data_IF_305835447586
#
_entry.id   IF_305835447586
#
_cell.length_a   1.000
_cell.length_b   1.000
_cell.length_c   1.000
_cell.angle_alpha   90.00
_cell.angle_beta   90.00
_cell.angle_gamma   90.00
#
_symmetry.space_group_name_H-M   'P 1'
#
loop_
_entity.id
_entity.type
_entity.pdbx_description
1 polymer ?
#
# COMPACT_ATOMS: atom_id res chain seq x y z
N UNK A 1 -33.59 4.50 7.59
CA UNK A 1 -34.09 3.46 7.23
C UNK A 1 -32.58 2.98 6.31
N UNK A 2 -31.78 2.46 7.29
CA UNK A 2 -30.06 2.06 6.74
C UNK A 2 -30.95 0.36 6.09
N UNK A 3 -30.81 0.57 5.09
CA UNK A 3 -30.64 -1.07 4.30
C UNK A 3 -29.53 -1.88 4.42
N UNK A 4 -29.68 -2.33 5.56
CA UNK A 4 -28.60 -3.49 6.64
C UNK A 4 -28.13 -4.32 5.11
N UNK A 5 -27.15 -4.54 4.23
CA UNK A 5 -26.61 -5.38 3.00
C UNK A 5 -26.94 -6.36 3.72
N UNK A 6 -27.51 -7.53 3.01
CA UNK A 6 -27.75 -8.86 3.37
C UNK A 6 -26.26 -9.46 3.56
N UNK A 7 -26.17 -10.30 4.68
CA UNK A 7 -24.80 -10.28 4.77
C UNK A 7 -24.19 -11.58 3.90
N UNK A 8 -25.27 -12.28 3.39
CA UNK A 8 -24.83 -12.85 2.10
C UNK A 8 -24.01 -11.63 0.97
N UNK A 9 -24.92 -10.70 0.49
CA UNK A 9 -24.44 -9.52 -0.62
C UNK A 9 -22.71 -8.96 0.22
N UNK A 10 -22.58 -9.18 1.26
CA UNK A 10 -21.65 -8.66 1.80
C UNK A 10 -20.30 -9.86 2.28
N UNK A 11 -20.59 -10.82 2.04
CA UNK A 11 -19.86 -12.05 1.92
C UNK A 11 -19.31 -11.74 0.58
N UNK A 12 -20.33 -12.30 -0.25
CA UNK A 12 -19.71 -12.35 -1.83
C UNK A 12 -18.65 -10.95 -2.53
N UNK A 13 -18.77 -10.13 -1.65
CA UNK A 13 -18.20 -8.74 -2.23
C UNK A 13 -17.29 -8.74 -1.32
N UNK A 14 -16.32 -9.35 -0.59
CA UNK A 14 -15.29 -9.84 -0.03
C UNK A 14 -14.64 -11.12 -0.79
N UNK A 15 -15.37 -12.31 -0.82
CA UNK A 15 -14.55 -12.92 -1.64
C UNK A 15 -14.36 -12.60 -2.76
N UNK A 16 -15.01 -11.88 -4.10
CA UNK A 16 -14.61 -11.34 -5.04
C UNK A 16 -13.70 -10.76 -4.93
N UNK A 17 -13.31 -9.56 -3.76
CA UNK A 17 -11.86 -9.00 -3.45
C UNK A 17 -11.17 -9.79 -3.06
N UNK A 18 -11.10 -10.83 -2.47
CA UNK A 18 -10.05 -11.62 -2.05
C UNK A 18 -9.38 -12.29 -3.68
N UNK A 19 -10.58 -13.26 -4.22
CA UNK A 19 -9.75 -13.39 -5.92
C UNK A 19 -9.41 -12.54 -6.37
N UNK A 20 -9.94 -11.48 -6.83
CA UNK A 20 -9.08 -10.23 -6.79
C UNK A 20 -7.57 -9.91 -6.93
N UNK A 21 -7.62 -10.04 -5.53
CA UNK A 21 -6.28 -9.93 -4.81
C UNK A 21 -5.11 -11.06 -4.96
N UNK A 22 -5.66 -12.29 -5.04
CA UNK A 22 -4.64 -13.62 -5.05
C UNK A 22 -3.99 -12.94 -6.49
N UNK A 23 -2.72 -13.93 -6.03
CA UNK A 23 -1.45 -13.73 -6.35
C UNK A 23 -0.91 -12.55 -6.53
N UNK A 24 -1.43 -11.31 -5.99
CA UNK A 24 -0.08 -9.83 -5.45
C UNK A 24 0.60 -10.63 -4.67
N UNK A 25 1.99 -9.99 -4.95
CA UNK A 25 3.33 -10.00 -4.36
C UNK A 25 3.03 -8.75 -3.60
N UNK A 26 4.41 -8.70 -2.68
CA UNK A 26 4.39 -7.57 -1.73
C UNK A 26 5.89 -8.21 -1.42
N UNK A 27 6.98 -7.57 -1.29
CA UNK A 27 8.17 -7.79 -0.26
C UNK A 27 8.13 -7.19 1.29
N UNK A 28 9.00 -8.44 2.35
CA UNK A 28 8.85 -7.68 3.55
C UNK A 28 10.10 -7.77 4.29
N UNK A 29 10.44 -6.58 4.63
CA UNK A 29 12.04 -6.66 5.14
C UNK A 29 13.05 -7.67 6.25
N UNK A 30 13.42 -8.37 5.96
CA UNK A 30 13.84 -9.08 7.31
C UNK A 30 14.89 -8.70 8.42
N UNK A 31 14.50 -7.59 8.70
CA UNK A 31 15.28 -7.00 9.80
C UNK A 31 14.59 -7.20 11.33
N UNK A 32 15.84 -7.19 12.18
CA UNK A 32 15.28 -7.11 13.57
C UNK A 32 14.54 -5.67 13.86
N UNK A 33 13.43 -6.05 14.70
CA UNK A 33 12.66 -5.27 15.36
C UNK A 33 11.62 -4.66 14.68
N UNK A 34 10.82 -3.63 15.26
CA UNK A 34 9.75 -3.06 13.98
C UNK A 34 10.01 -2.80 12.84
N UNK A 35 8.85 -3.35 12.25
CA UNK A 35 8.16 -3.31 10.93
C UNK A 35 8.70 -1.83 10.23
N UNK A 36 9.61 -1.77 9.50
CA UNK A 36 10.19 -0.21 9.21
C UNK A 36 9.43 -0.31 7.72
N UNK A 37 9.30 0.98 7.03
CA UNK A 37 8.92 1.31 5.75
C UNK A 37 10.20 0.68 5.07
N UNK A 38 9.77 0.31 3.41
CA UNK A 38 11.05 -0.27 2.81
C UNK A 38 12.33 0.60 1.98
N UNK A 39 12.08 1.82 2.89
CA UNK A 39 13.51 2.29 2.03
C UNK A 39 14.75 2.40 3.31
N UNK A 40 14.13 2.18 4.83
CA UNK A 40 15.02 2.33 5.86
C UNK A 40 16.27 1.40 5.48
N UNK A 41 16.14 0.51 5.37
CA UNK A 41 17.43 -0.38 4.88
C UNK A 41 16.90 -1.06 3.53
N UNK A 42 17.81 -0.60 2.60
CA UNK A 42 17.89 -0.62 1.30
C UNK A 42 18.65 -2.23 1.05
N UNK A 43 19.20 -2.83 1.83
CA UNK A 43 20.45 -3.22 1.32
C UNK A 43 20.29 -4.66 2.12
N UNK A 44 19.20 -4.84 3.36
CA UNK A 44 18.48 -5.93 4.03
C UNK A 44 18.04 -6.74 3.32
N UNK A 45 17.84 -8.25 3.50
CA UNK A 45 17.12 -9.15 2.55
C UNK A 45 15.80 -9.23 2.66
N UNK A 46 15.04 -9.56 2.06
CA UNK A 46 13.55 -9.39 2.16
C UNK A 46 12.55 -10.80 1.76
N UNK A 47 11.50 -11.22 2.57
CA UNK A 47 10.82 -12.07 2.01
C UNK A 47 9.44 -11.40 0.99
N UNK A 48 9.83 -12.58 -0.23
CA UNK A 48 8.36 -12.27 -0.97
C UNK A 48 7.51 -13.08 -1.11
N UNK A 49 6.40 -12.46 -0.42
CA UNK A 49 5.23 -13.42 0.00
C UNK A 49 3.77 -13.13 -1.36
N UNK A 50 3.51 -14.03 -1.60
CA UNK A 50 2.10 -14.25 -2.72
C UNK A 50 0.79 -14.23 -1.73
N UNK A 51 -0.38 -13.34 -2.11
CA UNK A 51 -1.43 -13.63 -1.72
C UNK A 51 -2.49 -14.61 -1.70
N UNK A 52 -2.31 -15.73 -1.31
CA UNK A 52 -3.15 -16.88 -1.82
C UNK A 52 -4.60 -16.75 -2.02
N UNK A 53 -5.13 -15.35 -0.98
CA UNK A 53 -6.88 -15.85 -1.07
C UNK A 53 -7.18 -15.16 0.05
N UNK A 54 -6.69 -15.80 0.91
CA UNK A 54 -6.56 -15.85 2.44
C UNK A 54 -5.56 -14.95 3.28
N UNK A 55 -4.16 -15.37 3.56
CA UNK A 55 -3.04 -15.45 3.68
C UNK A 55 -1.91 -14.48 2.66
N UNK A 56 -0.88 -14.13 3.12
CA UNK A 56 0.40 -13.80 2.59
C UNK A 56 1.37 -14.74 3.01
N UNK A 57 1.90 -16.25 2.42
CA UNK A 57 2.94 -17.18 2.02
C UNK A 57 3.66 -16.44 1.66
N UNK A 58 5.02 -17.01 1.89
CA UNK A 58 6.71 -16.64 1.66
C UNK A 58 6.77 -17.72 0.35
N UNK A 59 7.32 -17.20 -0.79
CA UNK A 59 7.46 -18.07 -1.72
C UNK A 59 9.22 -17.96 -2.04
N UNK A 60 9.84 -16.87 -1.98
CA UNK A 60 11.18 -17.07 -2.25
C UNK A 60 11.41 -15.24 -1.09
N UNK A 61 13.45 -15.43 -1.42
CA UNK A 61 14.14 -14.27 -0.83
C UNK A 61 14.84 -13.58 -1.52
N UNK A 62 14.48 -12.24 -1.37
CA UNK A 62 15.44 -11.80 -1.92
C UNK A 62 16.83 -11.04 -1.52
N UNK A 63 17.85 -10.73 -1.94
CA UNK A 63 18.86 -10.25 -1.16
C UNK A 63 18.53 -8.84 -0.51
N UNK A 64 17.53 -7.96 -1.59
CA UNK A 64 18.22 -6.38 -1.59
C UNK A 64 16.83 -5.86 -1.98
N UNK A 65 16.53 -4.89 -1.82
CA UNK A 65 15.19 -4.02 -2.11
C UNK A 65 15.28 -3.59 -3.56
N UNK A 66 16.75 -4.15 -4.09
CA UNK A 66 16.44 -3.61 -5.70
C UNK A 66 16.23 -5.12 -6.28
N UNK A 67 16.82 -6.37 -5.58
CA UNK A 67 16.58 -7.36 -5.92
C UNK A 67 14.93 -7.35 -6.00
N UNK A 68 14.64 -7.27 -4.75
CA UNK A 68 12.89 -7.41 -4.50
C UNK A 68 11.83 -6.57 -5.47
N UNK A 69 12.69 -5.76 -6.32
CA UNK A 69 11.51 -4.83 -7.26
C UNK A 69 11.60 -5.69 -8.48
N UNK A 70 12.92 -6.05 -8.32
CA UNK A 70 12.73 -6.77 -10.07
C UNK A 70 11.73 -7.87 -10.61
N UNK A 71 11.86 -8.63 -8.89
CA UNK A 71 10.87 -9.76 -9.08
C UNK A 71 9.42 -9.14 -9.08
N UNK A 72 9.51 -7.98 -8.19
CA UNK A 72 7.57 -7.10 -8.17
C UNK A 72 7.42 -6.56 -9.15
N UNK A 73 8.22 -5.86 -9.96
CA UNK A 73 8.25 -5.34 -10.95
C UNK A 73 8.70 -5.43 -12.39
N UNK A 74 8.78 -6.74 -13.11
CA UNK A 74 9.31 -7.06 -14.14
C UNK A 74 9.42 -5.29 -14.90
N UNK A 75 10.50 -5.35 -15.60
CA UNK A 75 10.45 -4.33 -16.41
C UNK A 75 9.29 -4.82 -17.53
N UNK A 76 8.06 -4.00 -17.73
CA UNK A 76 7.37 -4.63 -19.04
C UNK A 76 7.77 -3.69 -20.39
N UNK A 77 6.85 -4.32 -21.59
CA UNK A 77 7.40 -3.18 -22.59
C UNK A 77 7.55 -1.77 -22.09
N UNK A 78 8.73 -1.22 -22.56
CA UNK A 78 8.69 0.66 -22.33
C UNK A 78 7.92 1.26 -23.23
N UNK A 79 6.44 1.35 -22.71
CA UNK A 79 5.90 2.60 -23.37
C UNK A 79 6.14 3.97 -21.92
N UNK A 80 7.26 4.29 -22.38
CA UNK A 80 7.81 5.56 -22.10
C UNK A 80 6.12 6.54 -22.13
N UNK A 81 5.20 6.62 -21.23
CA UNK A 81 4.23 7.59 -21.16
C UNK A 81 4.65 8.23 -19.83
N UNK A 82 5.56 9.44 -20.04
CA UNK A 82 5.32 9.54 -18.78
C UNK A 82 3.87 10.16 -18.19
N UNK A 83 3.83 9.51 -16.87
CA UNK A 83 2.51 9.73 -16.17
C UNK A 83 2.43 11.12 -15.91
N UNK A 84 1.64 11.92 -16.24
CA UNK A 84 0.76 13.22 -15.65
C UNK A 84 0.70 13.25 -14.27
N UNK A 85 1.73 13.81 -13.33
CA UNK A 85 1.71 13.92 -12.47
C UNK A 85 0.40 14.58 -11.88
N UNK A 86 -0.67 14.81 -10.88
CA UNK A 86 -1.18 15.42 -10.57
C UNK A 86 -0.91 16.84 -10.41
N UNK A 87 -1.29 17.74 -11.78
CA UNK A 87 -1.10 19.05 -11.55
C UNK A 87 -1.45 19.93 -9.95
N UNK A 88 -0.41 20.30 -9.26
CA UNK A 88 -0.84 21.34 -8.07
C UNK A 88 -1.06 22.46 -9.12
N UNK A 89 -2.41 22.39 -8.78
CA UNK A 89 -3.00 23.91 -9.55
C UNK A 89 -2.21 24.94 -8.86
N UNK A 90 -2.21 26.48 -9.56
CA UNK A 90 -1.59 27.61 -9.16
C UNK A 90 -2.36 28.31 -7.81
N UNK A 91 -2.82 27.33 -6.59
CA UNK A 91 -3.74 27.43 -5.61
C UNK A 91 -2.71 27.73 -4.18
N UNK A 92 -2.44 28.92 -3.59
CA UNK A 92 -2.20 29.21 -2.18
C UNK A 92 -3.02 28.63 -1.84
N UNK A 93 -2.16 27.03 -1.11
CA UNK A 93 -2.52 26.40 -0.21
C UNK A 93 -3.49 26.99 1.30
N UNK A 94 -4.61 27.43 1.27
CA UNK A 94 -5.33 27.76 2.44
C UNK A 94 -5.11 26.51 3.63
N UNK A 95 -4.22 26.13 4.03
CA UNK A 95 -4.75 25.83 5.36
C UNK A 95 -5.59 26.66 6.16
N UNK A 96 -6.70 25.79 6.35
CA UNK A 96 -7.45 26.80 7.54
C UNK A 96 -6.59 26.18 8.96
N UNK A 97 -6.38 27.61 9.26
CA UNK A 97 -5.70 27.79 10.50
C UNK A 97 -7.03 27.57 11.42
N UNK A 98 -7.13 26.75 12.29
CA UNK A 98 -8.33 26.53 13.27
C UNK A 98 -8.29 27.69 14.19
N UNK A 99 -9.27 28.24 14.22
CA UNK A 99 -9.27 29.85 15.27
C UNK A 99 -8.72 28.77 16.70
N UNK A 100 -8.07 29.73 17.57
CA UNK A 100 -7.94 29.41 18.91
C UNK A 100 -9.33 29.22 19.63
N UNK A 101 -9.63 28.66 20.87
CA UNK A 101 -10.80 28.72 21.56
C UNK A 101 -11.00 30.24 22.33
N UNK A 102 -11.81 30.31 22.38
CA UNK A 102 -12.20 31.75 23.11
C UNK A 102 -12.87 31.29 24.21
N UNK A 103 -12.31 31.25 25.85
CA UNK A 103 -12.60 31.56 26.84
C UNK A 103 -11.35 30.92 27.70
N UNK A 104 -10.25 31.70 28.19
CA UNK A 104 -9.31 32.18 29.31
C UNK A 104 -8.69 33.32 29.57
N UNK A 105 -9.66 34.22 30.33
CA UNK A 105 -9.51 35.35 31.06
C UNK A 105 -10.25 35.38 32.25
N UNK A 106 -9.63 35.06 33.23
CA UNK A 106 -10.11 35.68 35.09
C UNK A 106 -11.25 36.23 35.09
#
# INVERSE_FOLDING_TARGET
>A
MDSEEPLEEWARKREERRERARGRLRAVPLTEGPHRGAHVDPGAPRAIQEFNGTEWVTVSIADSLEAAKAILYPPGPVDEQPFPGPSLGKGRGRHRRTPPPKGATS
#
